data_IF_763650897283
#
_entry.id   IF_763650897283
#
_cell.length_a   1.000
_cell.length_b   1.000
_cell.length_c   1.000
_cell.angle_alpha   90.00
_cell.angle_beta   90.00
_cell.angle_gamma   90.00
#
_symmetry.space_group_name_H-M   'P 1'
#
loop_
_entity.id
_entity.type
_entity.pdbx_description
1 polymer ?
#
# COMPACT_ATOMS: atom_id res chain seq x y z
N UNK A 1 18.86 27.93 -52.09
CA UNK A 1 19.17 27.18 -51.19
C UNK A 1 19.09 27.86 -50.11
N UNK A 2 17.90 28.64 -49.15
CA UNK A 2 17.45 28.69 -47.46
C UNK A 2 17.70 28.07 -46.79
N UNK A 3 19.15 28.14 -46.15
CA UNK A 3 18.88 26.92 -44.61
C UNK A 3 18.09 27.69 -43.65
N UNK A 4 16.85 26.91 -43.49
CA UNK A 4 16.32 27.22 -41.84
C UNK A 4 17.18 27.08 -40.81
N UNK A 5 17.10 28.14 -39.58
CA UNK A 5 17.70 27.64 -38.33
C UNK A 5 17.36 26.62 -37.64
N UNK A 6 18.09 25.61 -37.16
CA UNK A 6 17.48 24.15 -36.38
C UNK A 6 17.03 24.80 -35.23
N UNK A 7 15.63 25.03 -34.71
CA UNK A 7 15.30 25.34 -33.36
C UNK A 7 16.02 24.53 -32.49
N UNK A 8 16.92 24.87 -31.47
CA UNK A 8 16.99 23.66 -30.13
C UNK A 8 15.85 24.19 -29.24
N UNK A 9 15.80 22.78 -29.31
CA UNK A 9 14.88 21.97 -27.96
C UNK A 9 15.47 22.61 -26.89
N UNK A 10 14.80 23.52 -26.03
CA UNK A 10 15.17 23.28 -24.45
C UNK A 10 14.58 22.38 -23.54
N UNK A 11 15.84 21.79 -23.10
CA UNK A 11 15.85 20.60 -22.43
C UNK A 11 14.58 21.09 -21.29
N UNK A 12 13.51 19.89 -20.59
CA UNK A 12 12.65 19.71 -19.87
C UNK A 12 12.95 20.32 -18.68
N UNK A 13 12.39 20.91 -18.42
CA UNK A 13 12.49 21.70 -16.48
C UNK A 13 12.25 21.20 -15.91
N UNK A 14 14.04 20.40 -14.81
CA UNK A 14 13.48 20.13 -13.88
C UNK A 14 12.19 19.90 -13.06
N UNK A 15 11.62 18.60 -12.46
CA UNK A 15 10.60 18.76 -11.97
C UNK A 15 10.77 18.73 -10.67
N UNK A 16 9.70 20.17 -9.96
CA UNK A 16 9.56 20.80 -9.08
C UNK A 16 9.11 19.77 -8.09
N UNK A 17 10.32 20.02 -6.96
CA UNK A 17 9.80 18.85 -5.64
C UNK A 17 8.49 19.10 -5.32
N UNK A 18 7.72 17.92 -5.04
CA UNK A 18 6.20 17.35 -4.17
C UNK A 18 6.37 18.24 -2.97
N UNK A 19 5.59 18.71 -2.49
CA UNK A 19 5.22 19.25 -1.53
C UNK A 19 6.07 18.30 -0.11
N UNK A 20 5.69 17.23 -0.27
CA UNK A 20 5.37 15.86 0.59
C UNK A 20 6.58 15.48 0.94
N UNK A 21 7.76 15.76 -0.44
CA UNK A 21 9.05 15.53 0.01
C UNK A 21 9.77 16.65 0.33
N UNK A 22 9.15 18.01 0.60
CA UNK A 22 9.92 19.16 0.88
C UNK A 22 10.15 18.90 2.82
N UNK A 23 8.67 17.79 3.38
CA UNK A 23 8.66 17.93 4.33
C UNK A 23 10.25 17.21 5.49
N UNK A 24 10.66 17.98 6.63
CA UNK A 24 12.10 17.09 7.54
C UNK A 24 12.43 16.08 7.33
N UNK A 25 13.37 15.57 6.68
CA UNK A 25 13.41 13.99 7.24
C UNK A 25 13.66 13.57 8.50
N UNK A 26 13.22 12.21 9.11
CA UNK A 26 12.53 11.81 10.27
C UNK A 26 13.55 10.86 10.43
N UNK A 27 13.64 9.70 9.35
CA UNK A 27 14.68 8.70 9.10
C UNK A 27 14.88 8.09 8.02
N UNK A 28 15.95 7.33 7.44
CA UNK A 28 16.88 6.60 6.55
C UNK A 28 17.05 5.28 6.38
N UNK A 29 16.21 4.39 6.31
CA UNK A 29 16.70 2.98 6.55
C UNK A 29 16.68 2.59 5.17
N UNK A 30 16.44 0.81 4.94
CA UNK A 30 17.50 0.42 4.18
C UNK A 30 16.02 0.27 3.05
N UNK A 31 14.50 0.00 3.35
CA UNK A 31 13.79 0.45 2.15
C UNK A 31 12.73 1.15 2.75
N UNK A 32 12.65 1.70 3.60
CA UNK A 32 12.15 3.10 3.78
C UNK A 32 12.24 4.35 4.25
N UNK A 33 12.01 5.42 3.59
CA UNK A 33 12.11 7.07 3.85
C UNK A 33 11.21 7.49 5.21
N UNK A 34 11.91 8.08 5.91
CA UNK A 34 10.54 8.60 6.82
C UNK A 34 10.53 10.58 7.08
N UNK A 35 9.50 10.94 6.88
CA UNK A 35 9.63 12.25 6.81
C UNK A 35 8.63 12.75 7.83
N UNK A 36 8.90 14.00 8.89
CA UNK A 36 7.74 14.29 9.78
C UNK A 36 7.84 16.17 9.74
N UNK A 37 6.36 16.16 9.75
CA UNK A 37 6.23 17.71 10.59
C UNK A 37 5.22 17.40 10.96
N UNK A 38 5.21 17.99 12.61
CA UNK A 38 3.85 18.20 13.20
C UNK A 38 3.59 17.18 13.61
N UNK A 39 2.30 16.96 13.22
CA UNK A 39 1.44 15.58 13.65
C UNK A 39 1.80 14.98 12.23
N UNK A 40 2.46 15.12 10.76
CA UNK A 40 2.02 14.24 10.05
C UNK A 40 3.62 13.58 9.77
N UNK A 41 3.16 12.11 9.46
CA UNK A 41 4.24 11.47 9.47
C UNK A 41 3.92 10.93 7.78
N UNK A 42 4.97 11.05 6.56
CA UNK A 42 5.16 10.86 5.51
C UNK A 42 6.15 9.13 5.28
N UNK A 43 5.62 8.22 5.15
CA UNK A 43 6.03 6.95 4.88
C UNK A 43 6.44 6.83 3.57
N UNK A 44 7.69 6.41 2.90
CA UNK A 44 8.18 6.46 1.59
C UNK A 44 8.57 4.68 1.41
N UNK A 45 8.51 4.26 0.37
CA UNK A 45 8.54 2.57 0.29
C UNK A 45 9.69 3.29 -0.72
N UNK A 46 11.08 2.83 -1.14
CA UNK A 46 11.97 3.42 -1.24
C UNK A 46 13.26 2.38 -2.64
N UNK A 47 12.38 1.55 -2.84
CA UNK A 47 13.22 0.57 -3.61
C UNK A 47 13.32 0.79 -5.02
N UNK A 48 12.46 1.55 -5.62
CA UNK A 48 11.83 1.98 -7.01
C UNK A 48 12.40 0.92 -8.25
N UNK A 49 13.74 0.63 -8.27
CA UNK A 49 14.34 -0.04 -9.14
C UNK A 49 14.16 -1.41 -9.32
N UNK A 50 13.30 -1.65 -7.78
CA UNK A 50 13.04 -2.70 -7.56
C UNK A 50 11.31 -3.24 -7.46
N UNK A 51 11.04 -1.73 -7.50
CA UNK A 51 9.54 -1.91 -7.98
C UNK A 51 8.94 -1.85 -6.30
N UNK A 52 9.48 -1.08 -5.29
CA UNK A 52 8.72 -0.78 -4.05
C UNK A 52 8.67 -2.29 -3.42
N UNK A 53 9.92 -3.44 -3.76
CA UNK A 53 8.67 -4.78 -3.58
C UNK A 53 8.87 -5.22 -2.24
N UNK A 54 7.53 -5.67 -1.31
CA UNK A 54 7.67 -5.77 -0.25
C UNK A 54 8.46 -7.30 -0.29
N UNK A 55 9.56 -7.27 1.35
CA UNK A 55 10.14 -8.10 1.80
C UNK A 55 10.03 -8.28 2.98
N UNK A 56 10.40 -9.01 3.69
CA UNK A 56 10.94 -9.10 5.65
C UNK A 56 10.89 -7.89 5.47
N UNK A 57 12.59 -7.32 5.09
CA UNK A 57 13.07 -6.35 5.71
C UNK A 57 11.99 -4.81 5.88
N UNK A 58 11.20 -4.89 4.60
CA UNK A 58 10.27 -3.75 4.56
C UNK A 58 9.13 -3.91 5.77
N UNK A 59 8.76 -5.40 5.75
CA UNK A 59 7.51 -5.15 6.40
C UNK A 59 8.01 -4.97 8.26
N UNK A 60 9.22 -5.72 8.60
CA UNK A 60 10.17 -5.58 10.16
C UNK A 60 9.80 -3.79 10.11
N UNK A 61 10.79 -3.11 9.00
CA UNK A 61 11.02 -1.58 9.34
C UNK A 61 9.67 -0.85 8.86
N UNK A 62 8.84 -1.26 8.76
CA UNK A 62 7.29 -0.37 8.17
C UNK A 62 6.41 -0.78 9.57
N UNK A 63 6.38 -1.98 10.24
CA UNK A 63 5.73 -2.27 11.30
C UNK A 63 6.41 -1.57 12.55
N UNK A 64 8.25 -1.88 12.65
CA UNK A 64 8.47 -0.71 13.91
C UNK A 64 8.47 1.02 13.58
N UNK A 65 8.12 1.22 12.50
CA UNK A 65 7.66 2.82 12.26
C UNK A 65 6.22 3.09 12.44
N UNK A 66 5.36 2.25 12.13
CA UNK A 66 3.56 2.78 12.81
C UNK A 66 3.96 1.95 14.61
N UNK A 67 4.13 1.17 15.07
CA UNK A 67 4.46 0.87 16.26
C UNK A 67 5.31 1.70 16.94
N UNK A 68 6.20 3.20 16.38
CA UNK A 68 6.92 3.53 17.31
C UNK A 68 6.28 5.75 17.02
N UNK A 69 4.57 5.00 16.51
CA UNK A 69 4.06 6.40 16.71
C UNK A 69 3.63 6.93 17.96
N UNK A 70 4.27 8.27 17.82
CA UNK A 70 4.10 8.62 19.51
C UNK A 70 2.55 9.11 19.90
N UNK A 71 1.64 9.79 20.46
CA UNK A 71 0.44 10.40 20.51
C UNK A 71 -0.25 11.87 19.81
N UNK A 72 1.27 12.16 19.25
CA UNK A 72 1.34 13.33 18.34
C UNK A 72 1.14 13.08 17.01
N UNK A 73 1.35 11.69 16.28
CA UNK A 73 1.24 11.37 15.35
C UNK A 73 -0.52 11.52 15.27
N UNK A 74 -0.92 12.04 14.46
CA UNK A 74 -2.40 12.26 13.75
C UNK A 74 -3.03 11.79 12.29
N UNK A 75 -1.53 11.85 11.64
CA UNK A 75 -2.20 11.37 10.25
C UNK A 75 -0.55 10.90 9.58
N UNK A 76 -0.52 9.25 9.37
CA UNK A 76 0.37 8.76 8.48
C UNK A 76 0.22 8.47 7.25
N UNK A 77 1.21 9.03 6.11
CA UNK A 77 0.85 8.95 4.46
C UNK A 77 1.96 8.01 4.17
N UNK A 78 1.01 6.85 3.47
CA UNK A 78 2.16 5.81 3.23
C UNK A 78 2.22 6.03 1.15
N UNK A 79 3.45 6.21 0.70
CA UNK A 79 3.84 6.55 -0.54
C UNK A 79 5.13 5.18 -1.43
N UNK A 80 4.90 5.28 -2.51
CA UNK A 80 6.34 4.73 -3.26
C UNK A 80 7.26 5.57 -3.68
N UNK A 81 8.06 4.98 -3.98
CA UNK A 81 9.48 6.53 -4.34
C UNK A 81 8.96 5.43 -6.19
N UNK A 82 9.03 7.09 -7.09
CA UNK A 82 9.75 6.50 -8.46
C UNK A 82 8.16 6.19 -8.92
N UNK A 83 7.85 5.98 -10.10
CA UNK A 83 6.73 5.77 -11.36
C UNK A 83 5.45 4.85 -10.42
N UNK A 84 5.50 4.04 -9.15
CA UNK A 84 5.13 2.56 -9.30
C UNK A 84 4.79 2.84 -7.24
N UNK A 85 3.69 2.30 -7.08
CA UNK A 85 2.78 2.76 -5.53
C UNK A 85 4.37 1.44 -4.81
N UNK A 86 3.80 0.26 -5.42
CA UNK A 86 4.62 -0.94 -5.40
C UNK A 86 3.73 -2.23 -5.59
N UNK A 87 4.92 -2.64 -6.15
CA UNK A 87 4.64 -3.84 -7.55
C UNK A 87 4.53 -5.51 -6.74
N UNK A 88 4.47 -5.52 -5.42
CA UNK A 88 4.33 -6.65 -4.64
C UNK A 88 4.99 -7.07 -4.25
N UNK A 89 5.22 -8.64 -3.50
CA UNK A 89 6.07 -9.38 -2.82
C UNK A 89 7.25 -9.54 -3.71
N UNK A 90 8.59 -9.64 -3.04
CA UNK A 90 9.30 -9.89 -3.92
C UNK A 90 9.30 -11.56 -4.09
N UNK A 91 10.01 -11.90 -5.29
CA UNK A 91 9.79 -12.98 -6.05
C UNK A 91 10.72 -13.87 -5.12
N UNK A 92 12.02 -13.32 -5.53
CA UNK A 92 13.53 -13.67 -5.23
C UNK A 92 13.63 -14.10 -3.99
N UNK A 93 12.99 -13.53 -2.78
CA UNK A 93 12.94 -13.43 -1.41
C UNK A 93 11.80 -14.84 -1.46
N UNK A 94 10.51 -15.00 -1.74
CA UNK A 94 10.19 -15.84 -1.88
C UNK A 94 10.14 -17.21 -2.37
N UNK A 95 11.02 -17.13 -3.56
CA UNK A 95 12.02 -18.52 -3.89
C UNK A 95 12.88 -19.12 -2.66
N UNK A 96 13.55 -18.08 -1.99
CA UNK A 96 14.77 -18.77 -1.24
C UNK A 96 14.38 -19.04 -0.12
N UNK A 97 12.97 -18.43 0.66
CA UNK A 97 12.17 -19.11 1.88
C UNK A 97 11.85 -20.68 1.49
N UNK A 98 11.22 -20.80 0.11
CA UNK A 98 11.18 -22.20 -0.08
C UNK A 98 12.00 -23.19 -0.33
N UNK A 99 13.05 -23.06 -0.51
CA UNK A 99 14.27 -23.48 -0.75
C UNK A 99 15.09 -23.99 0.65
N UNK A 100 14.75 -22.86 1.43
CA UNK A 100 15.36 -23.11 2.94
C UNK A 100 14.58 -24.00 3.55
N UNK A 101 13.10 -23.55 3.57
CA UNK A 101 12.06 -24.43 4.12
C UNK A 101 11.24 -25.13 3.38
N UNK A 102 11.21 -26.15 2.95
CA UNK A 102 10.17 -26.66 2.02
C UNK A 102 9.03 -27.01 2.32
N UNK A 103 9.18 -27.03 4.25
CA UNK A 103 7.48 -27.28 4.41
C UNK A 103 6.87 -25.25 4.79
N UNK A 104 6.92 -24.48 4.58
CA UNK A 104 6.81 -23.23 3.88
C UNK A 104 6.55 -22.49 5.30
N UNK A 105 7.51 -23.30 6.77
CA UNK A 105 7.72 -21.94 8.16
C UNK A 105 8.14 -20.96 7.87
N UNK A 106 9.15 -20.17 7.19
CA UNK A 106 9.25 -18.86 6.57
C UNK A 106 8.30 -18.23 6.04
N UNK A 107 7.53 -18.85 5.06
CA UNK A 107 6.46 -18.43 4.52
C UNK A 107 5.08 -17.89 5.17
N UNK A 108 5.37 -18.43 6.45
CA UNK A 108 4.08 -18.84 7.35
C UNK A 108 4.37 -17.31 8.18
N UNK A 109 5.56 -17.42 8.94
CA UNK A 109 6.09 -16.02 9.29
C UNK A 109 6.09 -14.84 8.55
N UNK A 110 6.70 -14.31 7.12
CA UNK A 110 6.46 -13.69 6.82
C UNK A 110 5.39 -13.31 6.41
N UNK A 111 3.89 -13.78 6.11
CA UNK A 111 2.72 -13.73 6.21
C UNK A 111 2.07 -13.19 7.32
N UNK A 112 2.78 -13.72 8.58
CA UNK A 112 2.55 -13.07 10.07
C UNK A 112 3.04 -11.93 10.36
N UNK A 113 4.44 -11.20 9.59
CA UNK A 113 4.64 -10.35 9.45
C UNK A 113 4.08 -9.25 8.39
N UNK A 114 3.49 -9.47 7.60
CA UNK A 114 2.74 -8.64 6.41
C UNK A 114 0.75 -8.56 7.14
N UNK A 115 0.53 -9.44 7.73
CA UNK A 115 -0.53 -8.95 8.55
C UNK A 115 0.04 -8.16 9.24
N UNK A 116 0.78 -8.38 10.13
CA UNK A 116 0.80 -7.00 11.55
C UNK A 116 0.91 -5.47 10.98
N UNK A 117 1.60 -6.06 9.63
CA UNK A 117 1.69 -4.24 9.08
C UNK A 117 0.52 -3.60 8.71
N UNK A 118 -1.08 -4.81 7.57
CA UNK A 118 -1.74 -3.98 7.40
C UNK A 118 -2.98 -3.89 8.81
N UNK A 119 -2.40 -4.68 10.18
CA UNK A 119 -2.93 -4.82 11.21
C UNK A 119 -2.60 -3.10 11.67
N UNK A 120 -1.43 -3.08 11.34
CA UNK A 120 -1.17 -1.70 12.22
C UNK A 120 -1.46 -0.31 11.49
N UNK A 121 -1.57 -0.38 10.29
CA UNK A 121 -2.17 0.64 9.28
C UNK A 121 -3.57 0.57 9.64
N UNK A 122 -4.16 -0.52 9.77
CA UNK A 122 -5.85 -0.04 9.95
C UNK A 122 -6.57 0.13 11.34
N UNK A 123 -5.60 -0.47 12.10
CA UNK A 123 -6.03 -0.58 13.82
C UNK A 123 -5.29 0.55 14.51
N UNK A 124 -4.63 1.06 13.57
CA UNK A 124 -3.47 1.88 14.34
C UNK A 124 -3.91 3.23 14.96
N UNK A 125 -3.27 4.43 15.85
CA UNK A 125 -3.77 5.29 16.39
C UNK A 125 -4.32 6.38 15.44
N UNK A 126 -3.20 6.77 14.28
CA UNK A 126 -3.46 7.58 13.77
C UNK A 126 -4.43 7.36 12.20
N UNK A 127 -4.96 8.37 11.11
CA UNK A 127 -5.64 7.94 9.92
C UNK A 127 -4.53 8.01 9.45
N UNK A 128 -4.61 6.74 8.46
CA UNK A 128 -3.68 6.38 7.92
C UNK A 128 -4.41 6.93 6.23
N UNK A 129 -3.33 7.55 5.12
CA UNK A 129 -3.67 8.15 3.78
C UNK A 129 -2.63 7.07 2.96
N UNK A 130 -3.05 6.15 1.78
CA UNK A 130 -2.43 5.87 0.28
C UNK A 130 -2.64 6.63 -0.41
N UNK A 131 -1.11 7.34 -0.63
CA UNK A 131 -0.86 8.29 -2.32
C UNK A 131 -0.32 7.25 -3.06
N UNK A 132 -1.37 6.53 -4.28
CA UNK A 132 -0.92 5.69 -5.07
C UNK A 132 -0.70 6.28 -6.68
N UNK A 133 0.57 6.32 -7.03
CA UNK A 133 0.70 6.55 -8.46
C UNK A 133 0.98 5.52 -9.05
N UNK A 134 0.75 5.14 -10.03
CA UNK A 134 1.41 4.42 -11.00
C UNK A 134 0.52 2.69 -10.85
N UNK A 135 1.40 1.60 -10.41
CA UNK A 135 0.76 0.39 -9.96
C UNK A 135 0.85 0.09 -8.67
N UNK A 136 -0.39 -0.87 -8.07
CA UNK A 136 -0.37 -1.26 -6.81
C UNK A 136 -1.00 -2.95 -6.94
N UNK A 137 -0.10 -3.65 -6.94
CA UNK A 137 -0.05 -4.76 -7.28
C UNK A 137 0.17 -5.91 -6.20
N UNK A 138 -0.84 -7.29 -6.16
CA UNK A 138 -0.68 -8.27 -4.71
C UNK A 138 -0.67 -7.43 -3.61
N UNK A 139 0.56 -7.61 -2.62
CA UNK A 139 1.00 -7.15 -1.29
C UNK A 139 1.03 -5.56 -1.57
N UNK A 140 1.64 -5.00 -2.42
CA UNK A 140 0.82 -3.53 -2.75
C UNK A 140 -0.07 -2.64 -2.77
N UNK A 141 -1.12 -3.67 -3.69
CA UNK A 141 -2.70 -3.27 -3.30
C UNK A 141 -2.87 -3.54 -1.55
N UNK A 142 -2.21 -4.51 -1.07
CA UNK A 142 -2.81 -4.78 0.02
C UNK A 142 -2.31 -3.78 0.94
N UNK A 143 -1.26 -3.26 1.00
CA UNK A 143 -1.03 -2.26 1.68
C UNK A 143 -1.76 -0.94 1.42
N UNK A 144 -1.80 -0.31 0.24
CA UNK A 144 -2.77 0.71 0.14
C UNK A 144 -4.10 0.52 0.70
N UNK A 145 -4.62 -1.02 0.31
CA UNK A 145 -5.98 -1.14 1.25
C UNK A 145 -6.14 -1.15 2.66
N UNK A 146 -5.04 -1.07 3.28
CA UNK A 146 -5.06 -1.24 4.63
C UNK A 146 -5.15 0.32 5.05
N UNK A 147 -4.64 0.97 4.43
CA UNK A 147 -4.79 2.73 5.25
C UNK A 147 -6.54 2.90 4.80
N UNK A 148 -6.89 3.84 6.02
CA UNK A 148 -8.05 4.32 5.97
C UNK A 148 -8.50 4.60 4.33
N UNK A 149 -7.83 5.65 3.75
CA UNK A 149 -8.25 6.48 2.59
C UNK A 149 -7.01 6.52 1.78
N UNK A 150 -7.61 6.60 0.67
CA UNK A 150 -6.62 6.26 -0.73
C UNK A 150 -6.80 7.06 -1.99
N UNK A 151 -6.00 8.00 -2.41
CA UNK A 151 -6.07 9.07 -3.43
C UNK A 151 -4.86 8.13 -4.69
N UNK A 152 -5.48 8.44 -5.21
CA UNK A 152 -5.05 7.94 -6.84
C UNK A 152 -4.72 9.07 -8.13
N UNK A 153 -3.18 8.41 -8.61
CA UNK A 153 -3.04 9.18 -10.21
C UNK A 153 -4.42 8.57 -10.94
N UNK A 154 -4.45 9.71 -12.37
CA UNK A 154 -5.16 9.25 -13.21
C UNK A 154 -4.73 7.39 -13.69
N UNK A 155 -2.86 7.89 -13.77
CA UNK A 155 -2.19 6.72 -14.17
C UNK A 155 -2.92 5.43 -13.11
N UNK A 156 -3.01 5.41 -11.62
CA UNK A 156 -3.02 4.10 -10.71
C UNK A 156 -3.73 3.14 -11.14
N UNK A 157 -3.17 1.90 -10.93
CA UNK A 157 -3.51 0.44 -11.36
C UNK A 157 -3.64 -0.42 -10.09
N UNK A 158 -4.74 -1.11 -10.31
CA UNK A 158 -4.34 -2.33 -9.36
C UNK A 158 -4.45 -3.60 -9.65
N UNK A 159 -3.56 -4.49 -9.54
CA UNK A 159 -4.30 -6.11 -9.93
C UNK A 159 -4.10 -6.91 -9.18
N UNK A 160 -4.29 -8.43 -8.99
CA UNK A 160 -4.37 -8.96 -7.76
C UNK A 160 -3.79 -10.35 -8.71
N UNK A 161 -2.48 -10.93 -9.31
CA UNK A 161 -1.93 -11.26 -10.43
C UNK A 161 -2.29 -13.11 -9.11
N UNK A 162 -2.53 -13.52 -8.31
CA UNK A 162 -1.85 -14.43 -7.40
C UNK A 162 -2.52 -15.49 -7.82
N UNK A 163 -3.87 -15.52 -9.05
CA UNK A 163 -3.90 -16.55 -9.03
C UNK A 163 -3.25 -17.55 -10.44
N UNK A 164 -3.33 -16.51 -11.22
CA UNK A 164 -2.04 -16.41 -12.44
C UNK A 164 -0.72 -16.99 -11.73
N UNK A 165 -0.31 -17.21 -10.65
CA UNK A 165 0.93 -17.50 -10.40
C UNK A 165 0.54 -18.94 -9.50
N UNK A 166 -0.40 -18.83 -9.67
CA UNK A 166 -0.83 -20.63 -8.50
C UNK A 166 -0.90 -19.90 -7.61
N UNK A 167 -1.16 -18.87 -7.02
CA UNK A 167 -0.95 -18.77 -5.51
C UNK A 167 -2.80 -18.30 -4.86
N UNK A 168 -2.98 -18.40 -3.88
CA UNK A 168 -4.57 -17.71 -3.36
C UNK A 168 -3.93 -16.18 -2.97
N UNK A 169 -5.45 -15.65 -3.17
CA UNK A 169 -5.29 -14.01 -2.61
C UNK A 169 -5.30 -14.32 -1.58
N UNK A 170 -4.53 -14.47 -0.77
CA UNK A 170 -4.02 -14.41 0.85
C UNK A 170 -3.12 -13.82 1.41
N UNK A 171 -3.07 -12.60 1.72
CA UNK A 171 -1.96 -11.54 2.29
C UNK A 171 -2.48 -10.70 2.70
N UNK A 172 -2.10 -10.69 4.53
CA UNK A 172 -2.78 -9.09 4.67
C UNK A 172 -4.32 -8.84 5.32
N UNK A 173 -4.58 -9.78 4.99
CA UNK A 173 -6.18 -9.43 5.05
C UNK A 173 -6.85 -8.66 3.86
N UNK A 174 -6.45 -8.70 3.07
CA UNK A 174 -6.78 -8.33 1.78
C UNK A 174 -8.11 -8.59 1.20
N UNK A 175 -8.39 -9.94 1.33
CA UNK A 175 -9.62 -10.49 0.63
C UNK A 175 -11.25 -9.85 1.15
N UNK A 176 -11.19 -10.36 2.32
CA UNK A 176 -12.72 -9.60 2.99
C UNK A 176 -12.14 -8.42 3.09
N UNK A 177 -11.78 -7.42 3.38
CA UNK A 177 -11.88 -6.01 3.27
C UNK A 177 -11.58 -5.55 1.96
N UNK A 178 -11.40 -5.96 0.94
CA UNK A 178 -11.83 -5.65 -0.52
C UNK A 178 -13.29 -6.02 -0.95
N UNK A 179 -13.77 -6.90 -0.43
CA UNK A 179 -14.70 -7.75 -0.81
C UNK A 179 -15.86 -6.60 0.04
N UNK A 180 -15.76 -6.40 1.58
CA UNK A 180 -16.56 -5.32 1.88
C UNK A 180 -16.69 -3.69 1.70
N UNK A 181 -15.54 -3.01 0.92
CA UNK A 181 -15.33 -2.35 0.52
C UNK A 181 -16.43 -1.84 -0.96
N UNK A 182 -15.76 -3.13 -2.07
CA UNK A 182 -16.34 -2.81 -3.47
C UNK A 182 -17.54 -3.86 -3.66
N UNK A 183 -17.66 -4.56 -3.35
CA UNK A 183 -18.94 -5.79 -3.14
C UNK A 183 -18.54 -6.97 -3.73
N UNK A 184 -18.39 -8.45 -3.35
CA UNK A 184 -18.16 -9.46 -3.38
C UNK A 184 -18.34 -10.22 -5.01
N UNK A 185 -19.54 -9.48 -5.75
CA UNK A 185 -19.46 -9.80 -7.19
C UNK A 185 -18.91 -9.12 -8.17
N UNK A 186 -18.38 -7.98 -7.75
CA UNK A 186 -17.35 -6.96 -8.42
C UNK A 186 -15.87 -7.57 -8.23
N UNK A 187 -15.87 -7.91 -6.80
CA UNK A 187 -14.29 -8.49 -6.32
C UNK A 187 -14.22 -9.93 -6.97
N UNK A 188 -15.08 -10.70 -6.62
CA UNK A 188 -15.02 -12.24 -7.31
C UNK A 188 -14.26 -11.80 -9.24
N UNK A 189 -15.00 -11.36 -9.54
CA UNK A 189 -14.94 -10.97 -11.49
C UNK A 189 -12.93 -10.64 -11.21
N UNK A 190 -12.66 -9.33 -11.12
CA UNK A 190 -11.42 -9.49 -11.57
C UNK A 190 -10.33 -10.19 -10.74
N UNK A 191 -10.60 -10.56 -9.42
CA UNK A 191 -10.23 -11.61 -9.05
C UNK A 191 -9.74 -12.90 -9.81
N UNK A 192 -10.66 -13.26 -10.10
CA UNK A 192 -10.66 -14.83 -10.33
C UNK A 192 -9.84 -14.39 -12.42
N UNK A 193 -10.22 -12.96 -12.97
CA UNK A 193 -9.58 -13.05 -14.01
C UNK A 193 -8.35 -12.22 -13.97
N UNK A 194 -8.05 -11.82 -12.92
CA UNK A 194 -6.04 -11.42 -12.74
C UNK A 194 -6.10 -10.02 -13.60
N UNK A 195 -7.40 -9.64 -14.55
CA UNK A 195 -6.97 -8.22 -14.74
C UNK A 195 -7.07 -7.20 -13.83
N UNK A 196 -6.60 -6.31 -14.73
CA UNK A 196 -6.18 -4.69 -13.91
C UNK A 196 -7.75 -3.95 -13.87
N UNK A 197 -7.36 -3.22 -12.58
CA UNK A 197 -8.23 -2.14 -12.38
C UNK A 197 -8.13 -0.91 -12.79
N UNK A 198 -8.01 0.02 -13.46
CA UNK A 198 -7.87 1.64 -13.70
C UNK A 198 -8.17 2.49 -12.56
N UNK A 199 -7.32 3.61 -12.23
CA UNK A 199 -8.13 4.56 -11.79
C UNK A 199 -9.44 4.82 -11.79
N UNK A 200 -10.14 4.98 -12.61
CA UNK A 200 -11.41 5.45 -12.84
C UNK A 200 -12.82 4.39 -12.20
N UNK A 201 -11.62 2.93 -12.48
CA UNK A 201 -12.75 1.82 -11.98
C UNK A 201 -12.44 1.59 -10.70
N UNK A 202 -11.29 2.04 -10.08
CA UNK A 202 -11.12 2.10 -8.39
C UNK A 202 -11.70 2.97 -7.92
N UNK A 203 -12.46 4.42 -8.65
CA UNK A 203 -12.96 5.32 -7.51
C UNK A 203 -14.20 4.80 -7.42
N UNK A 204 -14.90 4.38 -8.51
CA UNK A 204 -16.53 3.43 -8.85
C UNK A 204 -16.93 2.52 -8.09
N UNK A 205 -15.51 1.42 -7.53
CA UNK A 205 -15.43 0.76 -6.48
C UNK A 205 -14.98 0.79 -5.02
N UNK A 206 -14.87 2.32 -5.43
CA UNK A 206 -14.60 2.76 -3.73
C UNK A 206 -13.29 2.26 -3.34
N UNK A 207 -12.16 1.34 -3.91
CA UNK A 207 -10.74 1.59 -3.92
C UNK A 207 -10.25 2.56 -3.99
N UNK A 208 -10.47 3.39 -4.70
CA UNK A 208 -9.96 4.81 -4.16
C UNK A 208 -11.35 5.61 -4.10
N UNK A 209 -10.91 6.53 -3.15
CA UNK A 209 -11.95 7.57 -2.66
C UNK A 209 -11.52 8.97 -3.86
N UNK A 210 -10.28 9.21 -4.35
CA UNK A 210 -10.11 10.27 -4.97
C UNK A 210 -9.56 9.87 -6.34
N UNK A 211 -9.15 9.94 -7.25
CA UNK A 211 -8.53 10.57 -8.29
C UNK A 211 -8.00 11.84 -9.17
N UNK A 212 -7.01 12.11 -9.12
CA UNK A 212 -6.66 13.27 -9.63
C UNK A 212 -5.25 13.38 -10.46
N UNK A 213 -4.97 14.29 -11.03
CA UNK A 213 -3.34 14.52 -12.01
C UNK A 213 -2.41 14.03 -10.84
N UNK A 214 -1.74 12.86 -11.61
CA UNK A 214 -0.55 12.67 -10.94
C UNK A 214 0.33 13.87 -10.04
N UNK A 215 0.62 15.23 -10.71
CA UNK A 215 1.19 16.41 -10.19
C UNK A 215 0.20 17.02 -8.69
N UNK A 216 -1.30 16.72 -9.27
CA UNK A 216 -1.93 16.80 -8.33
C UNK A 216 -2.01 15.77 -6.79
N UNK A 217 -1.16 15.28 -6.96
CA UNK A 217 -1.28 13.97 -5.72
C UNK A 217 -1.05 14.60 -4.09
N UNK A 218 -0.07 15.31 -4.21
CA UNK A 218 0.64 15.87 -3.05
C UNK A 218 -0.90 16.85 -2.20
N UNK A 219 -1.22 17.45 -3.24
CA UNK A 219 -2.25 18.59 -2.79
C UNK A 219 -3.82 17.70 -2.34
N UNK A 220 -3.65 16.62 -2.96
CA UNK A 220 -5.01 15.96 -2.65
C UNK A 220 -4.74 15.27 -1.14
N UNK A 221 -3.57 14.76 -0.80
CA UNK A 221 -3.38 14.34 0.41
C UNK A 221 -3.30 15.17 1.26
N UNK A 222 -2.87 16.55 1.09
CA UNK A 222 -2.72 17.43 2.34
C UNK A 222 -4.06 18.13 2.28
N UNK A 223 -5.08 18.39 1.15
CA UNK A 223 -6.69 18.61 1.30
C UNK A 223 -7.22 17.74 2.63
N UNK A 224 -7.05 16.30 2.74
CA UNK A 224 -7.20 15.80 4.43
C UNK A 224 -6.60 15.36 4.86
N UNK A 225 -5.39 16.22 4.67
CA UNK A 225 -4.50 15.89 5.96
C UNK A 225 -4.80 17.09 6.72
N UNK A 226 -5.16 18.19 6.30
CA UNK A 226 -4.96 19.35 7.53
C UNK A 226 -6.02 19.43 8.05
N UNK A 227 -6.98 19.17 7.55
CA UNK A 227 -8.39 19.36 8.71
C UNK A 227 -7.91 18.72 9.70
N UNK A 228 -7.86 17.24 9.37
CA UNK A 228 -7.06 16.02 10.49
C UNK A 228 -6.28 16.63 11.70
N UNK A 229 -5.10 17.07 11.34
CA UNK A 229 -3.99 17.64 11.94
C UNK A 229 -4.39 18.94 12.94
N UNK A 230 -5.90 19.18 12.31
CA UNK A 230 -6.54 20.33 13.53
C UNK A 230 -7.27 19.58 14.56
N UNK A 231 -7.82 18.21 14.28
CA UNK A 231 -8.01 17.48 15.05
C UNK A 231 -7.85 16.89 16.38
N UNK A 232 -8.47 16.40 17.46
CA UNK A 232 -7.99 16.10 18.71
C UNK A 232 -7.38 14.91 18.44
N UNK A 233 -6.27 14.23 18.56
CA UNK A 233 -5.62 12.66 18.64
C UNK A 233 -6.54 12.11 19.09
N UNK A 234 -7.53 12.23 20.56
CA UNK A 234 -7.98 11.15 21.09
C UNK A 234 -9.41 11.01 20.18
N UNK A 235 -10.14 12.24 19.56
CA UNK A 235 -11.69 11.79 18.72
C UNK A 235 -11.15 11.36 17.51
N UNK A 236 -9.63 11.58 17.03
CA UNK A 236 -9.91 10.27 15.97
C UNK A 236 -9.25 9.16 15.70
N UNK A 237 -8.58 8.76 17.26
CA UNK A 237 -8.45 7.43 17.66
C UNK A 237 -9.30 6.93 17.73
N UNK A 238 -10.71 7.37 18.93
CA UNK A 238 -11.79 6.99 18.83
C UNK A 238 -12.55 6.53 17.71
N UNK A 239 -13.05 7.49 17.05
CA UNK A 239 -13.92 7.68 15.79
C UNK A 239 -13.26 6.23 14.77
N UNK A 240 -11.71 6.09 14.69
CA UNK A 240 -11.44 5.19 14.29
C UNK A 240 -11.64 3.96 14.48
N UNK A 241 -11.44 3.57 16.00
CA UNK A 241 -11.86 2.41 17.00
C UNK A 241 -13.32 2.20 16.80
N UNK A 242 -14.47 3.01 16.03
CA UNK A 242 -15.91 2.90 16.44
C UNK A 242 -15.90 2.45 14.89
N UNK A 243 -15.48 2.67 13.75
CA UNK A 243 -15.17 2.08 12.42
C UNK A 243 -15.26 0.28 12.58
N UNK A 244 -13.53 0.64 13.03
CA UNK A 244 -13.00 -0.97 13.54
C UNK A 244 -14.17 -2.02 13.81
N UNK A 245 -14.47 -1.37 15.33
CA UNK A 245 -15.33 -2.03 15.88
C UNK A 245 -16.54 -2.59 14.95
N UNK A 246 -17.40 -1.40 14.04
CA UNK A 246 -18.92 -1.62 13.27
C UNK A 246 -17.86 -2.78 12.18
N UNK A 247 -16.91 -3.09 12.06
CA UNK A 247 -16.17 -3.97 10.92
C UNK A 247 -16.17 -5.31 11.58
N UNK A 248 -15.76 -5.43 12.94
CA UNK A 248 -15.46 -6.35 13.49
C UNK A 248 -16.55 -7.42 13.22
N UNK A 249 -17.67 -7.94 13.15
CA UNK A 249 -19.26 -8.91 13.01
C UNK A 249 -17.99 -9.97 11.71
N UNK A 250 -18.02 -8.88 10.66
CA UNK A 250 -17.16 -9.51 9.43
C UNK A 250 -15.63 -10.42 10.16
N UNK A 251 -15.10 -9.55 10.67
CA UNK A 251 -13.12 -10.42 11.39
C UNK A 251 -14.05 -11.34 11.78
N UNK A 252 -14.85 -11.60 12.50
CA UNK A 252 -14.88 -12.77 13.54
C UNK A 252 -15.05 -14.12 12.55
N UNK A 253 -15.78 -14.33 11.57
CA UNK A 253 -16.00 -14.95 10.54
C UNK A 253 -14.32 -15.00 9.44
N UNK A 254 -13.79 -13.97 9.94
CA UNK A 254 -12.74 -13.59 8.80
C UNK A 254 -11.63 -14.85 8.48
N UNK A 255 -11.92 -15.69 7.28
CA UNK A 255 -10.81 -16.48 7.17
C UNK A 255 -9.11 -15.85 6.76
N UNK A 256 -9.00 -14.85 7.15
CA UNK A 256 -7.64 -14.10 6.39
C UNK A 256 -6.80 -14.49 7.93
N UNK A 257 -6.94 -15.02 8.69
CA UNK A 257 -6.30 -15.11 9.68
C UNK A 257 -5.63 -16.67 9.14
N UNK A 258 -6.06 -17.10 8.22
CA UNK A 258 -5.51 -18.72 6.94
C UNK A 258 -4.45 -18.45 5.87
N UNK A 259 -4.68 -16.67 5.65
CA UNK A 259 -3.84 -16.33 5.02
C UNK A 259 -2.57 -17.01 4.82
N UNK A 260 -1.22 -17.16 5.60
CA UNK A 260 -0.31 -17.39 6.10
C UNK A 260 -0.24 -18.96 5.31
N UNK A 261 -1.23 -19.45 6.14
CA UNK A 261 -1.33 -21.41 5.54
C UNK A 261 -1.54 -21.32 4.69
N UNK A 262 -3.01 -20.79 3.70
CA UNK A 262 -3.02 -21.00 3.10
C UNK A 262 -1.95 -20.87 1.42
N UNK A 263 -1.04 -19.53 2.04
CA UNK A 263 0.26 -19.46 0.83
C UNK A 263 0.85 -20.61 1.20
N UNK A 264 1.25 -21.16 2.37
CA UNK A 264 2.68 -21.78 2.52
C UNK A 264 2.07 -23.19 1.71
N UNK A 265 0.98 -23.71 1.95
CA UNK A 265 -0.06 -24.87 1.45
C UNK A 265 0.47 -25.21 0.05
N UNK A 266 -0.12 -23.29 -0.82
CA UNK A 266 -0.14 -23.52 -2.33
C UNK A 266 1.45 -23.55 -3.00
N UNK A 267 2.13 -22.92 -2.54
CA UNK A 267 4.13 -23.48 -2.74
C UNK A 267 4.35 -23.99 -2.59
N UNK A 268 3.90 -25.23 -1.33
CA UNK A 268 4.57 -26.39 -1.02
C UNK A 268 3.78 -27.64 -2.11
N UNK A 269 2.46 -27.27 -2.39
CA UNK A 269 2.01 -28.12 -3.55
C UNK A 269 2.62 -27.91 -4.49
N UNK A 270 3.10 -26.45 -5.24
CA UNK A 270 3.30 -25.96 -6.51
C UNK A 270 4.48 -26.89 -6.92
N UNK A 271 5.68 -27.24 -5.88
CA UNK A 271 6.61 -28.01 -5.87
C UNK A 271 6.71 -29.39 -6.16
N UNK A 272 5.74 -30.72 -5.99
CA UNK A 272 5.58 -31.50 -6.21
C UNK A 272 5.01 -31.87 -7.56
#
# INVERSE_FOLDING_TARGET
MTSQPEQAETPPAAPVPSPLSLLPLDSDRKTLRTRREGGLLLVELREPEQGNAVTDTMLDELHEVLDAQDSATKVVVLTGAGPDFCLGGDRHELSAHMADDPAGGAVRLSGARARRVCEALSTGPAVTIARVQGRAIGAGFALALACDLRVGAETASFRLPELALGLPVAWGGLLPRLINEAGAARVREFVLTARAVGAEEALRLSVLQRVVPETGLDDAVLAWARPLLRRSPTALRLTKTLFNAHAAPTRLADASLLDPELMALALTEARR
#
